data_IF_937190288986
#
_entry.id   IF_937190288986
#
_cell.length_a   1.000
_cell.length_b   1.000
_cell.length_c   1.000
_cell.angle_alpha   90.00
_cell.angle_beta   90.00
_cell.angle_gamma   90.00
#
_symmetry.space_group_name_H-M   'P 1'
#
loop_
_entity.id
_entity.type
_entity.pdbx_description
1 polymer ?
#
# COMPACT_ATOMS: atom_id res chain seq x y z
N UNK A 1 24.46 -4.29 14.38
CA UNK A 1 24.96 -5.64 14.01
C UNK A 1 26.34 -4.92 13.29
N UNK A 2 27.55 -5.29 14.35
CA UNK A 2 28.91 -5.09 13.54
C UNK A 2 29.57 -6.29 14.00
N UNK A 3 29.94 -7.04 12.74
CA UNK A 3 31.29 -8.12 13.23
C UNK A 3 31.40 -8.95 11.30
N UNK A 4 30.78 -9.65 11.09
CA UNK A 4 30.49 -10.99 10.05
C UNK A 4 29.70 -10.23 9.18
N UNK A 5 30.69 -10.14 7.85
CA UNK A 5 29.71 -9.84 6.44
C UNK A 5 28.65 -11.32 6.41
N UNK A 6 27.64 -10.74 5.82
CA UNK A 6 26.34 -11.78 5.78
C UNK A 6 26.31 -12.84 4.59
N UNK A 7 27.52 -12.63 4.11
CA UNK A 7 28.31 -13.29 3.01
C UNK A 7 29.54 -12.62 2.13
N UNK A 8 30.34 -13.83 1.81
CA UNK A 8 31.67 -13.69 1.16
C UNK A 8 31.56 -14.29 -0.34
N UNK A 9 32.64 -13.60 -0.97
CA UNK A 9 33.12 -13.67 -2.42
C UNK A 9 33.81 -14.26 -2.49
N UNK A 10 33.89 -15.81 -3.09
CA UNK A 10 35.69 -15.96 -2.82
C UNK A 10 35.63 -16.91 -4.22
N UNK A 11 36.53 -16.71 -5.32
CA UNK A 11 36.36 -17.98 -6.47
C UNK A 11 35.62 -17.73 -7.36
N UNK A 12 34.80 -16.24 -7.69
CA UNK A 12 33.71 -16.33 -8.04
C UNK A 12 32.20 -16.91 -7.44
N UNK A 13 32.45 -17.84 -6.22
CA UNK A 13 31.05 -17.71 -5.56
C UNK A 13 30.93 -17.31 -4.71
N UNK A 14 29.79 -17.15 -4.13
CA UNK A 14 28.88 -16.42 -3.54
C UNK A 14 28.19 -16.88 -2.41
N UNK A 15 28.91 -17.23 -0.66
CA UNK A 15 28.23 -17.63 0.16
C UNK A 15 27.55 -16.53 1.00
N UNK A 16 26.25 -17.54 0.71
CA UNK A 16 25.33 -16.38 2.03
C UNK A 16 25.41 -17.08 3.50
N UNK A 17 25.27 -16.50 4.78
CA UNK A 17 25.12 -17.22 6.10
C UNK A 17 23.57 -17.47 6.25
N UNK A 18 23.25 -19.07 6.32
CA UNK A 18 21.63 -19.29 6.49
C UNK A 18 21.31 -18.09 8.18
N UNK A 19 22.24 -18.05 9.30
CA UNK A 19 21.42 -17.09 10.06
C UNK A 19 20.88 -15.68 9.32
N UNK A 20 21.82 -14.95 8.59
CA UNK A 20 21.01 -13.91 7.91
C UNK A 20 19.92 -14.16 7.28
N UNK A 21 19.92 -15.22 6.23
CA UNK A 21 18.74 -15.50 5.57
C UNK A 21 17.65 -16.07 6.92
N UNK A 22 18.02 -16.62 8.06
CA UNK A 22 16.88 -16.38 9.10
C UNK A 22 16.34 -15.17 9.19
N UNK A 23 17.20 -14.51 9.57
CA UNK A 23 16.50 -12.69 10.05
C UNK A 23 16.19 -12.16 8.70
N UNK A 24 16.37 -12.42 7.96
CA UNK A 24 15.59 -11.57 6.55
C UNK A 24 14.52 -12.63 6.36
N UNK A 25 13.93 -13.75 6.53
CA UNK A 25 12.73 -14.43 6.68
C UNK A 25 11.80 -13.99 8.00
N UNK A 26 12.24 -13.65 8.99
CA UNK A 26 11.61 -13.03 10.46
C UNK A 26 10.92 -11.98 9.70
N UNK A 27 11.92 -10.67 9.55
CA UNK A 27 11.63 -9.58 9.06
C UNK A 27 10.10 -9.39 8.28
N UNK A 28 10.21 -10.08 6.85
CA UNK A 28 9.57 -9.95 5.79
C UNK A 28 8.29 -10.81 6.25
N UNK A 29 8.41 -11.59 7.18
CA UNK A 29 7.54 -12.51 7.61
C UNK A 29 6.52 -11.48 8.83
N UNK A 30 7.37 -10.90 9.31
CA UNK A 30 6.46 -9.98 10.65
C UNK A 30 6.69 -10.99 11.16
N UNK A 31 8.08 -12.02 11.52
CA UNK A 31 7.96 -13.12 13.26
C UNK A 31 7.68 -12.35 14.17
N UNK A 32 8.00 -11.34 14.39
CA UNK A 32 8.23 -11.05 15.93
C UNK A 32 6.66 -10.24 16.89
N UNK A 33 5.87 -10.17 15.47
CA UNK A 33 4.37 -9.79 15.70
C UNK A 33 3.32 -11.00 15.70
N UNK A 34 3.67 -12.08 14.69
CA UNK A 34 3.00 -13.09 14.60
C UNK A 34 3.29 -14.14 16.29
N UNK A 35 4.23 -13.73 16.89
CA UNK A 35 4.38 -14.39 18.25
C UNK A 35 4.28 -13.41 19.88
N UNK A 36 4.08 -12.31 19.24
CA UNK A 36 3.50 -11.49 20.05
C UNK A 36 1.60 -11.56 20.58
N UNK A 37 1.56 -11.30 22.06
CA UNK A 37 0.47 -11.83 22.18
C UNK A 37 -0.25 -10.13 22.76
N UNK A 38 0.45 -8.63 22.34
CA UNK A 38 -0.07 -8.22 22.90
C UNK A 38 -1.21 -7.06 21.83
N UNK A 39 -2.04 -6.94 22.40
CA UNK A 39 -2.88 -6.50 21.51
C UNK A 39 -3.47 -4.86 21.51
N UNK A 40 -4.20 -3.95 21.27
CA UNK A 40 -4.51 -2.79 20.93
C UNK A 40 -6.16 -2.62 21.61
N UNK A 41 -6.57 -1.70 21.84
CA UNK A 41 -7.88 -1.52 21.36
C UNK A 41 -8.93 -2.12 20.54
N UNK A 42 -8.53 -1.97 19.74
CA UNK A 42 -9.18 -2.89 18.07
C UNK A 42 -8.36 -4.12 17.86
N UNK A 43 -8.10 -4.76 19.19
CA UNK A 43 -7.16 -6.34 19.17
C UNK A 43 -6.38 -6.64 17.55
N UNK A 44 -5.43 -5.44 17.56
CA UNK A 44 -4.16 -5.35 16.60
C UNK A 44 -3.19 -5.58 17.52
N UNK A 45 -1.74 -6.10 16.10
CA UNK A 45 -1.07 -6.36 17.33
C UNK A 45 -0.34 -4.79 16.96
N UNK A 46 0.15 -3.59 18.51
CA UNK A 46 -0.26 -3.03 18.18
C UNK A 46 2.18 -2.88 17.61
N UNK A 47 2.01 -1.59 17.42
CA UNK A 47 3.61 -0.72 16.43
C UNK A 47 4.41 -1.10 17.48
N UNK A 48 4.31 -1.14 18.75
CA UNK A 48 5.28 -1.52 19.92
C UNK A 48 6.03 -2.79 20.02
N UNK A 49 5.63 -3.92 19.10
CA UNK A 49 5.89 -4.85 18.79
C UNK A 49 6.54 -5.72 17.64
N UNK A 50 6.87 -4.55 16.58
CA UNK A 50 7.65 -4.67 15.50
C UNK A 50 8.76 -4.65 15.71
N UNK A 51 9.72 -5.10 15.31
CA UNK A 51 11.45 -5.69 15.42
C UNK A 51 12.04 -3.92 15.16
N UNK A 52 11.38 -3.47 14.21
CA UNK A 52 11.90 -2.43 13.51
C UNK A 52 11.88 -1.03 14.31
N UNK A 53 10.59 -1.01 14.90
CA UNK A 53 9.98 0.13 15.81
C UNK A 53 11.05 -0.10 17.01
N UNK A 54 11.25 -1.07 17.59
CA UNK A 54 11.81 -1.48 18.92
C UNK A 54 13.76 -1.31 19.00
N UNK A 55 13.61 -0.78 17.29
CA UNK A 55 14.86 -0.44 17.10
C UNK A 55 15.62 0.91 16.45
N UNK A 56 14.16 1.91 16.35
CA UNK A 56 13.85 3.07 15.84
C UNK A 56 14.39 3.14 14.47
N UNK A 57 14.01 1.84 13.41
CA UNK A 57 14.40 1.62 12.13
C UNK A 57 12.98 1.35 11.80
N UNK A 58 11.81 2.34 11.74
CA UNK A 58 10.35 2.23 11.20
C UNK A 58 10.66 3.13 10.19
N UNK A 59 11.15 3.67 9.98
CA UNK A 59 11.52 4.45 8.77
C UNK A 59 12.72 4.48 7.48
N UNK A 60 13.43 3.14 7.97
CA UNK A 60 14.70 3.07 6.92
C UNK A 60 13.77 1.46 6.36
N UNK A 61 14.27 1.33 4.75
CA UNK A 61 14.41 0.65 4.26
C UNK A 61 15.61 -0.50 4.04
N UNK A 62 15.11 -0.61 4.85
CA UNK A 62 16.63 -1.93 5.66
C UNK A 62 16.67 -3.20 4.56
N UNK A 63 15.22 -3.79 4.17
CA UNK A 63 15.61 -4.98 3.55
C UNK A 63 15.82 -5.00 1.83
N UNK A 64 15.37 -3.71 1.25
CA UNK A 64 15.84 -2.91 0.10
C UNK A 64 17.44 -2.81 0.03
N UNK A 65 18.21 -1.95 1.49
CA UNK A 65 19.30 -1.70 1.08
C UNK A 65 20.30 -2.84 1.26
N UNK A 66 19.36 -4.24 2.20
CA UNK A 66 20.30 -5.75 1.98
C UNK A 66 20.34 -6.01 0.72
N UNK A 67 19.26 -5.97 -0.24
CA UNK A 67 18.98 -6.56 -1.07
C UNK A 67 19.72 -5.45 -2.48
N UNK A 68 20.43 -4.50 -2.23
CA UNK A 68 20.68 -3.75 -3.24
C UNK A 68 22.26 -4.14 -3.47
N UNK A 69 22.84 -4.06 -1.73
CA UNK A 69 23.86 -4.73 -1.18
C UNK A 69 24.17 -6.15 -1.47
N UNK A 70 23.53 -7.21 -1.52
CA UNK A 70 23.65 -8.28 -2.17
C UNK A 70 23.86 -8.49 -3.72
N UNK A 71 22.96 -7.83 -4.53
CA UNK A 71 23.00 -7.36 -6.13
C UNK A 71 24.60 -6.95 -6.44
N UNK A 72 25.16 -5.87 -5.78
CA UNK A 72 26.51 -5.55 -5.95
C UNK A 72 27.27 -6.71 -5.62
N UNK A 73 27.01 -7.26 -4.53
CA UNK A 73 28.22 -8.64 -4.40
C UNK A 73 27.94 -9.65 -5.65
N UNK A 74 26.81 -9.73 -5.74
CA UNK A 74 26.35 -10.65 -6.99
C UNK A 74 27.27 -10.33 -8.39
N UNK A 75 27.36 -8.52 -8.68
CA UNK A 75 28.21 -7.99 -9.92
C UNK A 75 29.23 -8.23 -9.44
N UNK A 76 29.96 -8.24 -8.18
CA UNK A 76 31.45 -8.35 -8.00
C UNK A 76 32.01 -9.58 -8.43
N UNK A 77 31.06 -10.59 -8.08
CA UNK A 77 31.27 -12.53 -7.93
C UNK A 77 31.57 -12.53 -9.05
N UNK A 78 30.58 -11.96 -10.16
CA UNK A 78 30.30 -12.34 -11.94
C UNK A 78 31.99 -11.94 -12.44
N UNK A 79 32.42 -11.05 -12.27
CA UNK A 79 33.22 -10.42 -12.42
C UNK A 79 33.51 -9.97 -13.64
N UNK A 80 33.99 -10.51 -14.91
CA UNK A 80 34.41 -9.88 -16.21
C UNK A 80 32.98 -10.53 -17.20
N UNK A 81 32.19 -11.37 -16.76
CA UNK A 81 30.93 -12.07 -17.05
C UNK A 81 29.53 -11.19 -17.97
N UNK A 82 29.38 -11.18 -18.45
CA UNK A 82 28.15 -9.77 -19.22
C UNK A 82 27.01 -10.38 -18.38
N UNK A 83 26.68 -9.16 -17.55
CA UNK A 83 25.35 -9.37 -16.94
C UNK A 83 24.46 -8.13 -17.52
N UNK A 84 23.09 -8.56 -17.08
CA UNK A 84 22.00 -8.09 -17.42
C UNK A 84 20.85 -7.82 -16.16
N UNK A 85 20.09 -7.15 -15.86
CA UNK A 85 19.49 -6.71 -14.88
C UNK A 85 18.38 -6.49 -15.49
N UNK A 86 16.73 -6.81 -14.86
CA UNK A 86 15.70 -6.85 -15.20
C UNK A 86 14.99 -5.08 -14.35
N UNK A 87 14.81 -4.50 -15.81
CA UNK A 87 14.08 -3.14 -15.60
C UNK A 87 13.47 -2.94 -13.74
N UNK A 88 13.24 -1.73 -13.18
CA UNK A 88 12.48 -1.79 -11.39
C UNK A 88 11.08 -1.98 -12.21
N UNK A 89 10.58 -1.28 -12.75
CA UNK A 89 9.32 -0.75 -13.10
C UNK A 89 9.18 -0.87 -14.86
N UNK A 90 8.24 -0.10 -15.53
CA UNK A 90 7.71 -0.36 -16.78
C UNK A 90 8.06 0.88 -17.26
N UNK A 91 8.53 1.01 -18.66
CA UNK A 91 8.45 1.97 -19.48
C UNK A 91 9.62 2.82 -19.09
N UNK A 92 11.03 2.87 -18.89
CA UNK A 92 12.28 3.41 -17.71
C UNK A 92 11.73 4.15 -16.67
N UNK A 93 10.36 3.72 -15.84
CA UNK A 93 10.71 4.46 -14.50
C UNK A 93 11.47 3.59 -13.57
N UNK A 94 11.84 3.97 -12.62
CA UNK A 94 12.77 4.16 -11.71
C UNK A 94 11.86 3.64 -10.11
N UNK A 95 10.68 4.42 -10.03
CA UNK A 95 10.33 3.37 -9.07
C UNK A 95 8.38 3.63 -9.09
N UNK A 96 7.73 3.01 -8.35
CA UNK A 96 6.18 3.09 -8.39
C UNK A 96 5.54 4.09 -7.37
N UNK A 97 4.55 4.64 -7.62
CA UNK A 97 3.80 5.33 -6.88
C UNK A 97 2.29 4.74 -6.71
N UNK A 98 1.48 3.91 -5.85
CA UNK A 98 0.48 3.50 -5.55
C UNK A 98 -0.83 4.37 -4.60
N UNK A 99 -1.62 5.24 -5.52
CA UNK A 99 -2.58 5.68 -4.53
C UNK A 99 -3.77 4.91 -4.15
N UNK A 100 -3.99 4.95 -3.04
CA UNK A 100 -5.44 4.19 -2.61
C UNK A 100 -5.94 4.86 -1.59
N UNK A 101 -7.74 4.75 -1.64
CA UNK A 101 -8.48 5.39 -0.89
C UNK A 101 -9.61 4.49 -0.43
N UNK A 102 -9.63 4.58 1.16
CA UNK A 102 -10.59 3.50 1.91
C UNK A 102 -12.53 4.41 2.18
N UNK A 103 -13.09 3.79 1.59
CA UNK A 103 -14.24 4.54 1.69
C UNK A 103 -15.51 4.20 2.98
N UNK A 104 -14.86 4.80 3.80
CA UNK A 104 -14.92 4.57 4.99
C UNK A 104 -16.64 5.25 5.65
N UNK A 105 -16.69 6.07 5.11
CA UNK A 105 -17.66 7.10 4.87
C UNK A 105 -17.98 7.32 3.55
N UNK A 106 -19.58 7.17 3.66
CA UNK A 106 -20.65 7.40 2.40
C UNK A 106 -21.91 8.03 2.75
N UNK A 107 -22.46 7.77 3.77
CA UNK A 107 -23.89 8.34 4.33
C UNK A 107 -23.50 8.62 5.55
N UNK A 108 -24.38 9.63 6.25
CA UNK A 108 -24.05 9.98 7.81
C UNK A 108 -23.24 11.13 7.80
N UNK A 109 -23.19 12.70 6.97
CA UNK A 109 -21.89 13.23 6.88
C UNK A 109 -22.02 14.55 8.06
N UNK A 110 -23.42 14.39 8.50
CA UNK A 110 -23.61 15.43 9.69
C UNK A 110 -22.99 14.61 11.61
N UNK A 111 -23.18 13.61 11.20
CA UNK A 111 -22.94 12.91 12.32
C UNK A 111 -21.70 12.69 12.40
N UNK A 112 -20.63 12.64 11.21
CA UNK A 112 -19.20 12.59 11.69
C UNK A 112 -18.82 13.87 11.68
N UNK A 113 -19.70 14.79 10.96
CA UNK A 113 -19.32 15.91 11.52
C UNK A 113 -18.88 16.83 13.11
N UNK A 114 -20.35 15.78 13.73
CA UNK A 114 -20.55 16.35 14.55
C UNK A 114 -19.53 15.73 16.18
N UNK A 115 -19.66 14.36 15.94
CA UNK A 115 -18.25 13.50 16.07
C UNK A 115 -17.04 14.07 16.31
N UNK A 116 -16.70 14.65 15.07
CA UNK A 116 -15.22 15.49 14.77
C UNK A 116 -15.13 16.78 15.24
N UNK A 117 -16.29 17.56 16.14
CA UNK A 117 -16.23 19.17 16.27
C UNK A 117 -16.11 18.40 18.25
N UNK A 118 -16.15 17.09 18.30
CA UNK A 118 -16.39 16.73 20.07
C UNK A 118 -15.00 16.33 20.27
N UNK A 119 -14.36 15.45 19.23
CA UNK A 119 -12.11 15.73 18.81
C UNK A 119 -12.25 16.95 19.25
N UNK A 120 -12.51 17.86 18.14
CA UNK A 120 -11.60 19.34 18.14
C UNK A 120 -11.86 20.18 19.97
N UNK A 121 -13.40 19.76 19.74
CA UNK A 121 -13.42 20.65 21.54
C UNK A 121 -12.26 19.76 22.59
N UNK A 122 -12.09 18.57 22.79
CA UNK A 122 -11.43 17.97 23.95
C UNK A 122 -9.81 18.45 23.31
N UNK A 123 -9.49 18.71 21.84
CA UNK A 123 -7.72 19.49 21.88
C UNK A 123 -7.81 20.84 21.58
N UNK A 124 -9.23 21.13 21.97
CA UNK A 124 -9.51 22.76 22.74
C UNK A 124 -8.79 23.90 20.94
N UNK A 125 -9.07 23.35 19.93
CA UNK A 125 -8.91 24.18 19.06
C UNK A 125 -9.69 25.15 18.42
N UNK A 126 -10.55 26.23 18.83
CA UNK A 126 -11.70 26.94 18.67
C UNK A 126 -11.69 27.18 16.71
N UNK A 127 -10.90 27.37 16.45
CA UNK A 127 -10.35 28.02 14.72
C UNK A 127 -10.50 27.05 13.99
N UNK A 128 -10.56 25.74 14.14
CA UNK A 128 -11.23 24.95 13.36
C UNK A 128 -12.00 24.30 13.33
N UNK A 129 -12.79 24.58 14.73
CA UNK A 129 -14.13 24.61 15.01
C UNK A 129 -15.12 25.79 14.39
N UNK A 130 -14.70 26.48 14.23
CA UNK A 130 -15.39 27.86 13.13
C UNK A 130 -15.39 27.03 11.77
N UNK A 131 -13.90 26.95 11.32
CA UNK A 131 -14.04 26.66 10.32
C UNK A 131 -14.85 25.64 9.54
N UNK A 132 -15.03 24.84 10.88
CA UNK A 132 -15.53 23.13 10.38
C UNK A 132 -16.92 23.67 10.16
N UNK A 133 -17.64 24.23 11.35
CA UNK A 133 -19.07 24.90 11.44
C UNK A 133 -19.42 25.62 10.38
N UNK A 134 -18.95 26.33 9.43
CA UNK A 134 -18.88 27.16 8.60
C UNK A 134 -18.94 26.50 7.44
N UNK A 135 -17.97 25.53 7.03
CA UNK A 135 -17.81 24.98 5.90
C UNK A 135 -19.27 23.92 5.83
N UNK A 136 -19.64 23.16 7.50
CA UNK A 136 -20.85 22.59 7.03
C UNK A 136 -22.08 23.00 6.48
N UNK A 137 -22.46 24.39 7.65
CA UNK A 137 -23.39 25.18 7.07
C UNK A 137 -23.28 25.73 5.54
N UNK A 138 -22.44 26.05 5.11
CA UNK A 138 -22.06 26.07 3.69
C UNK A 138 -22.55 24.85 2.41
N UNK A 139 -22.07 23.44 2.94
CA UNK A 139 -22.47 22.44 2.38
C UNK A 139 -23.53 22.11 2.40
N UNK A 140 -24.37 22.20 3.17
CA UNK A 140 -26.26 21.91 3.02
C UNK A 140 -26.64 22.99 1.98
N UNK A 141 -27.51 22.53 1.06
CA UNK A 141 -28.25 20.93 0.94
C UNK A 141 -27.05 20.20 0.57
N UNK A 142 -25.91 20.21 0.33
CA UNK A 142 -25.00 19.24 -1.24
C UNK A 142 -24.17 18.45 -0.01
N UNK A 143 -23.57 17.60 -0.72
CA UNK A 143 -22.71 15.92 0.05
C UNK A 143 -21.31 16.14 -0.27
N UNK A 144 -20.78 16.97 0.83
CA UNK A 144 -19.12 16.90 1.44
C UNK A 144 -18.65 15.85 0.93
N UNK A 145 -18.56 14.62 1.34
CA UNK A 145 -17.89 13.43 0.92
C UNK A 145 -17.96 12.85 -0.53
N UNK A 146 -19.43 13.02 -1.20
CA UNK A 146 -19.48 12.97 -2.67
C UNK A 146 -18.38 14.04 -3.53
N UNK A 147 -18.70 15.16 -3.05
CA UNK A 147 -17.77 16.05 -3.71
C UNK A 147 -15.97 16.01 -3.19
N UNK A 148 -16.01 15.28 -2.11
CA UNK A 148 -14.54 14.92 -2.15
C UNK A 148 -13.93 13.80 -2.79
N UNK A 149 -14.47 12.91 -3.01
CA UNK A 149 -14.95 11.52 -3.87
C UNK A 149 -14.58 12.18 -5.41
N UNK A 150 -15.10 12.69 -5.98
CA UNK A 150 -15.34 13.92 -7.17
C UNK A 150 -13.48 14.51 -7.04
N UNK A 151 -13.40 15.43 -6.64
CA UNK A 151 -12.29 16.38 -6.14
C UNK A 151 -11.03 14.99 -6.13
N UNK A 152 -10.80 14.20 -5.68
CA UNK A 152 -10.08 13.15 -5.45
C UNK A 152 -9.68 12.35 -6.59
N UNK A 153 -10.58 12.44 -7.93
CA UNK A 153 -10.80 11.77 -9.47
C UNK A 153 -9.97 12.40 -10.40
N UNK A 154 -10.92 14.15 -9.87
CA UNK A 154 -10.49 14.67 -11.00
C UNK A 154 -8.83 15.05 -10.51
N UNK A 155 -8.41 15.11 -9.57
CA UNK A 155 -6.77 15.48 -9.09
C UNK A 155 -5.92 14.45 -9.59
N UNK A 156 -6.26 13.15 -9.36
CA UNK A 156 -5.71 11.46 -10.30
C UNK A 156 -5.83 11.76 -11.37
N UNK A 157 -6.53 12.13 -12.00
CA UNK A 157 -6.73 12.30 -13.60
C UNK A 157 -5.83 13.58 -14.39
N UNK A 158 -5.26 14.80 -13.34
CA UNK A 158 -5.01 15.52 -13.66
C UNK A 158 -3.61 14.99 -13.94
N UNK A 159 -3.12 14.23 -13.31
CA UNK A 159 -1.61 13.78 -13.20
C UNK A 159 -1.58 12.19 -14.01
N UNK A 160 -2.21 12.05 -14.52
CA UNK A 160 -2.65 10.65 -15.25
C UNK A 160 -2.47 9.57 -14.04
N UNK A 161 -3.00 9.47 -12.85
CA UNK A 161 -2.86 8.91 -11.95
C UNK A 161 -4.22 7.82 -11.45
N UNK A 162 -3.92 6.30 -12.10
CA UNK A 162 -4.76 5.60 -11.40
C UNK A 162 -5.02 5.31 -9.93
N UNK A 163 -5.91 4.75 -9.57
CA UNK A 163 -5.49 4.90 -8.16
C UNK A 163 -6.93 3.19 -7.24
N UNK A 164 -6.24 2.65 -6.30
CA UNK A 164 -7.25 1.74 -5.91
C UNK A 164 -8.09 2.31 -4.87
N UNK A 165 -9.51 1.69 -4.47
CA UNK A 165 -10.27 2.35 -3.97
C UNK A 165 -10.53 0.68 -2.97
N UNK A 166 -10.66 0.76 -1.96
CA UNK A 166 -10.88 -0.31 -0.74
C UNK A 166 -12.46 -0.05 -0.59
N UNK A 167 -13.33 -0.73 -0.89
CA UNK A 167 -14.97 -0.70 0.00
C UNK A 167 -15.24 -1.18 0.99
N UNK A 168 -16.25 -0.88 1.90
CA UNK A 168 -16.71 -2.10 3.06
C UNK A 168 -18.18 -2.64 2.13
N UNK A 169 -17.77 -4.15 2.40
CA UNK A 169 -19.34 -4.54 1.60
C UNK A 169 -19.98 -5.62 2.51
N UNK A 170 -19.88 -5.57 3.89
CA UNK A 170 -20.51 -6.32 4.87
C UNK A 170 -21.53 -5.97 5.05
N UNK A 171 -22.24 -6.22 6.56
CA UNK A 171 -23.91 -6.33 6.33
C UNK A 171 -23.85 -5.26 7.44
N UNK A 172 -24.47 -3.72 7.09
CA UNK A 172 -24.48 -3.00 8.32
C UNK A 172 -25.60 -3.66 9.40
N UNK A 173 -25.19 -3.06 10.50
CA UNK A 173 -26.34 -3.55 11.53
C UNK A 173 -25.90 -2.38 13.07
N UNK A 174 -26.83 -2.14 13.59
CA UNK A 174 -26.32 -0.96 14.93
C UNK A 174 -24.93 -1.55 15.82
N UNK A 175 -24.75 -2.58 15.80
CA UNK A 175 -23.63 -3.35 16.09
C UNK A 175 -21.94 -2.57 15.45
N UNK A 176 -22.49 -3.10 13.91
CA UNK A 176 -21.61 -1.89 13.14
C UNK A 176 -21.23 -0.63 12.88
N UNK A 177 -22.27 -0.01 13.27
CA UNK A 177 -22.78 1.27 13.48
C UNK A 177 -22.09 2.34 14.93
N UNK A 178 -22.24 0.94 15.60
CA UNK A 178 -21.83 1.72 17.39
C UNK A 178 -20.35 1.56 17.15
N UNK A 179 -19.55 0.31 16.64
CA UNK A 179 -17.96 -0.38 16.37
C UNK A 179 -17.77 0.64 15.64
N UNK A 180 -17.86 2.14 14.94
CA UNK A 180 -17.81 2.64 13.75
C UNK A 180 -16.95 1.57 12.27
N UNK A 181 -17.39 0.57 12.39
CA UNK A 181 -16.94 -0.30 11.10
C UNK A 181 -17.67 0.00 9.74
N UNK A 182 -19.10 -0.34 9.23
CA UNK A 182 -19.62 -0.25 8.12
C UNK A 182 -20.98 0.64 8.86
N UNK A 183 -21.30 1.95 8.28
CA UNK A 183 -22.09 2.78 8.93
C UNK A 183 -22.88 2.62 7.63
N UNK A 184 -23.05 2.45 6.40
CA UNK A 184 -23.92 2.47 5.27
C UNK A 184 -24.31 1.35 4.59
N UNK A 185 -24.95 1.66 3.54
CA UNK A 185 -25.57 0.17 2.84
C UNK A 185 -24.75 0.01 1.49
N UNK A 186 -23.96 -0.61 1.50
CA UNK A 186 -23.21 -1.11 0.07
C UNK A 186 -24.15 -1.07 -0.86
N UNK A 187 -25.48 -1.50 -0.89
CA UNK A 187 -26.46 -1.87 -1.48
C UNK A 187 -27.28 -0.44 -2.22
N UNK A 188 -27.06 0.66 -1.61
CA UNK A 188 -27.87 1.65 -1.57
C UNK A 188 -27.64 2.10 -2.91
N UNK A 189 -28.24 3.39 -2.97
CA UNK A 189 -28.30 3.93 -4.33
C UNK A 189 -27.17 5.05 -4.68
N UNK A 190 -26.37 5.61 -3.86
CA UNK A 190 -25.37 6.39 -3.61
C UNK A 190 -24.26 5.68 -3.93
N UNK A 191 -24.00 4.50 -2.70
CA UNK A 191 -22.93 3.52 -2.97
C UNK A 191 -22.50 2.73 -4.51
N UNK A 192 -23.93 2.91 -5.32
CA UNK A 192 -23.62 2.02 -6.85
C UNK A 192 -23.50 3.06 -7.35
N UNK A 193 -24.02 4.16 -7.60
CA UNK A 193 -23.62 5.68 -7.99
C UNK A 193 -22.00 6.02 -8.20
N UNK A 194 -21.00 5.60 -6.56
CA UNK A 194 -20.26 5.67 -6.63
C UNK A 194 -18.85 5.03 -7.25
N UNK A 195 -19.60 3.51 -7.29
CA UNK A 195 -19.01 2.42 -7.68
C UNK A 195 -19.23 2.39 -9.21
N UNK A 196 -20.26 2.35 -9.85
CA UNK A 196 -20.34 3.00 -11.27
C UNK A 196 -19.46 3.91 -12.00
N UNK A 197 -19.06 5.37 -10.91
CA UNK A 197 -18.48 6.26 -11.43
C UNK A 197 -16.97 5.73 -11.57
N UNK A 198 -16.37 4.43 -10.12
CA UNK A 198 -15.32 3.96 -10.17
C UNK A 198 -15.02 3.43 -10.96
N UNK A 199 -15.22 2.66 -11.42
CA UNK A 199 -15.31 1.75 -12.91
C UNK A 199 -15.19 2.33 -14.01
N UNK A 200 -15.87 3.27 -14.38
CA UNK A 200 -16.11 4.07 -15.26
C UNK A 200 -14.80 4.74 -15.66
N UNK A 201 -14.35 5.28 -14.84
CA UNK A 201 -12.68 6.21 -14.75
C UNK A 201 -10.97 5.38 -15.10
N UNK A 202 -11.84 3.81 -14.64
CA UNK A 202 -11.13 3.12 -14.40
C UNK A 202 -10.45 2.60 -13.54
N UNK A 203 -10.68 3.36 -12.42
CA UNK A 203 -9.79 2.69 -10.98
C UNK A 203 -10.13 1.24 -10.97
N UNK A 204 -9.36 0.81 -9.99
CA UNK A 204 -9.19 -0.74 -9.27
C UNK A 204 -10.50 -0.27 -8.00
N UNK A 205 -11.32 -1.13 -8.10
CA UNK A 205 -11.90 -1.60 -6.54
C UNK A 205 -11.31 -2.93 -5.77
N UNK A 206 -11.06 -2.42 -4.62
CA UNK A 206 -10.71 -3.59 -3.89
C UNK A 206 -11.86 -3.77 -2.21
N UNK A 207 -11.61 -5.15 -1.51
CA UNK A 207 -12.22 -5.16 -0.50
C UNK A 207 -12.00 -4.44 0.71
N UNK A 208 -13.06 -3.37 0.98
CA UNK A 208 -12.14 -3.36 2.67
C UNK A 208 -12.88 -4.04 3.26
N UNK A 209 -11.92 -5.31 4.08
CA UNK A 209 -12.45 -6.39 4.89
C UNK A 209 -13.28 -5.83 5.98
N UNK A 210 -14.60 -5.85 6.58
CA UNK A 210 -15.31 -5.48 8.04
C UNK A 210 -14.83 -5.78 8.97
N UNK A 211 -15.27 -5.60 10.28
CA UNK A 211 -14.84 -6.23 11.23
C UNK A 211 -14.91 -7.36 11.44
N UNK A 212 -15.77 -7.83 10.75
CA UNK A 212 -16.67 -9.67 10.84
C UNK A 212 -15.28 -10.13 9.85
N UNK A 213 -14.69 -9.81 8.84
CA UNK A 213 -13.50 -10.67 7.97
C UNK A 213 -12.44 -11.01 9.49
N UNK A 214 -12.12 -10.06 10.34
CA UNK A 214 -11.25 -10.86 11.67
C UNK A 214 -11.73 -11.83 11.97
N UNK A 215 -13.32 -11.89 12.60
CA UNK A 215 -13.76 -12.91 13.77
C UNK A 215 -14.44 -14.23 13.06
N UNK A 216 -14.88 -14.12 11.89
CA UNK A 216 -15.28 -14.82 10.75
C UNK A 216 -14.85 -15.20 9.34
N UNK A 217 -14.05 -15.90 8.53
CA UNK A 217 -13.32 -16.67 7.81
C UNK A 217 -13.74 -16.28 6.32
N UNK A 218 -15.26 -16.82 6.80
CA UNK A 218 -15.88 -17.04 5.85
C UNK A 218 -16.41 -15.67 4.91
N UNK A 219 -16.89 -15.00 5.96
CA UNK A 219 -17.26 -12.97 5.67
C UNK A 219 -16.39 -13.05 4.49
N UNK A 220 -14.57 -13.18 4.10
CA UNK A 220 -14.21 -12.51 2.80
C UNK A 220 -14.73 -12.99 2.02
N UNK A 221 -15.32 -14.19 1.69
CA UNK A 221 -15.76 -14.50 0.20
C UNK A 221 -16.73 -13.83 0.04
N UNK A 222 -17.72 -13.81 1.10
CA UNK A 222 -19.07 -13.19 1.20
C UNK A 222 -19.13 -12.13 1.07
N UNK A 223 -18.26 -11.46 1.62
CA UNK A 223 -18.34 -10.01 0.89
C UNK A 223 -17.40 -9.71 -0.69
N UNK A 224 -16.22 -10.54 -0.93
CA UNK A 224 -16.17 -10.14 -1.76
C UNK A 224 -16.99 -10.69 -3.23
N UNK A 225 -17.78 -11.84 -2.83
CA UNK A 225 -18.72 -11.95 -4.16
C UNK A 225 -20.17 -10.71 -3.96
N UNK A 226 -20.29 -10.41 -2.72
CA UNK A 226 -21.41 -9.24 -2.89
C UNK A 226 -21.16 -8.33 -3.84
N UNK A 227 -19.43 -7.53 -3.46
CA UNK A 227 -19.19 -6.69 -3.82
C UNK A 227 -18.47 -6.99 -5.16
N UNK A 228 -18.11 -8.33 -5.82
CA UNK A 228 -18.27 -8.61 -7.35
C UNK A 228 -19.85 -8.12 -8.21
N UNK A 229 -20.82 -8.70 -7.50
CA UNK A 229 -22.41 -8.06 -7.46
C UNK A 229 -22.64 -6.86 -7.68
N UNK A 230 -22.27 -6.11 -7.16
CA UNK A 230 -22.14 -4.33 -6.96
C UNK A 230 -21.44 -3.58 -8.32
N UNK A 231 -20.33 -4.32 -8.29
CA UNK A 231 -19.23 -3.79 -9.03
C UNK A 231 -18.95 -4.29 -10.55
N UNK A 232 -19.74 -5.27 -11.25
CA UNK A 232 -19.38 -6.33 -11.85
C UNK A 232 -17.95 -6.69 -11.86
N UNK A 233 -17.06 -6.49 -11.18
CA UNK A 233 -15.71 -6.96 -11.36
C UNK A 233 -15.77 -7.77 -9.76
N UNK A 234 -14.23 -8.37 -9.85
CA UNK A 234 -14.36 -9.30 -8.94
C UNK A 234 -12.99 -8.58 -8.30
N UNK A 235 -13.13 -8.31 -6.87
CA UNK A 235 -11.83 -7.54 -6.31
C UNK A 235 -10.73 -8.40 -6.37
N UNK A 236 -9.60 -8.16 -6.40
CA UNK A 236 -8.37 -8.94 -6.61
C UNK A 236 -7.85 -8.53 -5.53
N UNK A 237 -7.53 -7.47 -4.84
CA UNK A 237 -7.07 -6.94 -3.49
C UNK A 237 -8.12 -6.75 -2.67
N UNK A 238 -7.38 -6.58 -1.18
CA UNK A 238 -8.38 -6.42 -0.19
C UNK A 238 -6.99 -5.53 0.85
N UNK A 239 -7.99 -4.93 1.48
CA UNK A 239 -7.36 -3.97 2.73
C UNK A 239 -8.39 -3.93 4.18
N UNK A 240 -7.89 -5.13 5.55
CA UNK A 240 -8.47 -4.62 6.52
C UNK A 240 -9.25 -3.24 6.64
N UNK A 241 -10.41 -3.03 7.13
CA UNK A 241 -10.66 -1.88 8.18
C UNK A 241 -10.24 -1.61 9.56
N UNK A 242 -9.38 -0.62 9.49
CA UNK A 242 -8.60 -0.62 11.19
C UNK A 242 -7.23 -1.31 10.92
N UNK A 243 -7.03 -1.33 9.90
CA UNK A 243 -5.18 -2.39 9.72
C UNK A 243 -5.91 -3.43 10.65
N UNK A 244 -6.71 -3.73 11.03
CA UNK A 244 -6.87 -4.98 11.53
C UNK A 244 -6.49 -6.51 10.91
N UNK A 245 -5.23 -6.51 11.52
CA UNK A 245 -4.43 -8.00 10.64
C UNK A 245 -3.96 -8.67 12.09
N UNK A 246 -3.88 -10.62 12.02
CA UNK A 246 -3.07 -10.68 12.54
C UNK A 246 -2.25 -11.60 11.39
N UNK A 247 -1.09 -11.39 11.30
CA UNK A 247 0.09 -11.67 10.01
C UNK A 247 0.12 -12.97 10.38
N UNK A 248 0.22 -13.85 8.98
CA UNK A 248 0.18 -15.32 8.91
C UNK A 248 -1.31 -15.83 8.62
N UNK A 249 -2.44 -15.45 9.84
CA UNK A 249 -3.36 -16.08 10.20
C UNK A 249 -4.52 -15.53 9.06
N UNK A 250 -4.73 -13.89 8.85
CA UNK A 250 -5.47 -13.53 8.31
C UNK A 250 -5.03 -13.65 6.57
N UNK A 251 -4.13 -13.37 6.77
CA UNK A 251 -3.17 -13.84 4.82
C UNK A 251 -3.25 -15.07 4.59
N UNK A 252 -3.72 -16.47 5.16
CA UNK A 252 -4.18 -17.70 4.75
C UNK A 252 -5.76 -17.34 4.49
N UNK A 253 -6.44 -16.88 5.20
CA UNK A 253 -7.72 -16.43 5.23
C UNK A 253 -8.63 -15.86 4.15
N UNK A 254 -7.66 -14.93 3.77
CA UNK A 254 -7.62 -13.91 2.51
C UNK A 254 -7.29 -14.78 1.59
N UNK A 255 -6.42 -15.59 1.77
CA UNK A 255 -5.82 -16.33 0.12
C UNK A 255 -7.40 -17.14 -0.18
N UNK A 256 -7.49 -17.88 1.37
CA UNK A 256 -8.69 -19.26 0.99
C UNK A 256 -10.19 -18.24 0.64
N UNK A 257 -10.48 -17.35 0.02
CA UNK A 257 -11.26 -16.21 -0.31
C UNK A 257 -10.95 -15.72 -1.54
N UNK A 258 -9.29 -16.16 -1.95
CA UNK A 258 -9.54 -16.00 -3.63
C UNK A 258 -8.78 -14.62 -4.06
N UNK A 259 -8.11 -13.94 -3.11
CA UNK A 259 -7.68 -12.52 -3.05
C UNK A 259 -6.19 -12.68 -3.14
N UNK A 260 -5.65 -11.96 -4.36
CA UNK A 260 -4.50 -12.00 -4.58
C UNK A 260 -3.42 -11.34 -4.19
N UNK A 261 -3.87 -10.24 -3.59
CA UNK A 261 -3.16 -9.25 -2.81
C UNK A 261 -3.56 -8.64 -1.82
N UNK A 262 -3.01 -8.61 -0.47
CA UNK A 262 -3.50 -7.71 0.91
C UNK A 262 -2.41 -6.37 0.86
N UNK A 263 -3.11 -5.40 1.22
CA UNK A 263 -2.82 -3.74 0.93
C UNK A 263 -2.70 -3.63 2.41
N UNK A 264 -2.60 -4.42 3.30
CA UNK A 264 -3.29 -4.06 4.82
C UNK A 264 -1.92 -3.76 5.95
N UNK A 265 -0.72 -4.51 5.14
CA UNK A 265 0.48 -4.37 5.61
C UNK A 265 1.52 -2.96 5.85
N UNK A 266 0.74 -2.40 6.97
CA UNK A 266 1.53 -1.08 7.52
C UNK A 266 1.09 -0.87 8.50
N UNK A 267 1.46 0.29 9.40
CA UNK A 267 1.24 0.86 10.60
C UNK A 267 0.09 1.00 11.13
N UNK A 268 -0.74 1.20 12.13
CA UNK A 268 -1.72 1.85 11.95
C UNK A 268 -1.95 3.13 13.00
N UNK A 269 -0.78 3.35 13.74
CA UNK A 269 -0.29 4.39 14.50
C UNK A 269 0.96 5.58 14.23
N UNK A 270 1.43 4.99 12.92
CA UNK A 270 3.00 5.68 12.55
C UNK A 270 2.91 5.70 11.42
N UNK A 271 3.39 5.97 10.75
CA UNK A 271 4.23 6.15 9.37
C UNK A 271 5.00 5.59 9.13
N UNK A 272 5.75 4.68 8.01
CA UNK A 272 6.88 4.09 7.54
C UNK A 272 6.54 2.79 7.35
N UNK A 273 7.85 1.73 7.35
CA UNK A 273 8.11 0.57 6.73
C UNK A 273 7.71 -0.62 7.43
N UNK A 274 6.62 -1.48 7.68
CA UNK A 274 6.52 -1.88 8.66
C UNK A 274 7.21 -3.52 8.11
N UNK A 275 7.94 -3.82 7.41
CA UNK A 275 8.57 -4.80 6.50
C UNK A 275 10.07 -4.26 6.27
N UNK A 276 10.11 -3.11 6.53
CA UNK A 276 11.24 -2.47 6.00
C UNK A 276 11.82 -2.97 4.44
N UNK A 277 10.77 -2.74 3.62
CA UNK A 277 10.77 -2.73 2.46
C UNK A 277 9.48 -2.01 2.05
N UNK A 278 10.09 -1.42 1.14
CA UNK A 278 9.10 -0.97 -0.12
C UNK A 278 8.97 -1.08 -1.59
N UNK A 279 8.48 -2.41 -1.58
CA UNK A 279 8.21 -3.21 -2.36
C UNK A 279 7.01 -4.47 -2.44
N UNK A 280 6.44 -4.99 -3.48
CA UNK A 280 5.82 -5.90 -3.13
C UNK A 280 6.31 -7.19 -2.52
N UNK A 281 5.72 -7.96 -1.55
CA UNK A 281 6.70 -9.07 -1.20
C UNK A 281 5.17 -10.53 -0.87
N UNK A 282 6.48 -11.48 -1.53
CA UNK A 282 5.25 -12.79 -1.29
C UNK A 282 5.14 -12.60 0.84
N UNK A 283 3.54 -13.25 0.40
CA UNK A 283 3.35 -13.60 2.05
C UNK A 283 4.13 -15.12 2.42
N UNK A 284 4.92 -15.14 3.82
CA UNK A 284 5.67 -16.05 3.61
C UNK A 284 5.05 -16.96 5.17
N UNK A 285 4.86 -18.29 4.72
CA UNK A 285 4.24 -19.41 6.21
C UNK A 285 5.88 -19.90 6.64
N UNK A 286 5.54 -19.28 8.33
CA UNK A 286 6.57 -20.22 8.77
C UNK A 286 6.66 -21.49 8.79
N UNK A 287 5.06 -22.04 8.98
CA UNK A 287 4.66 -23.44 9.07
C UNK A 287 5.55 -24.28 8.16
N UNK A 288 4.93 -23.60 6.98
CA UNK A 288 5.65 -24.37 5.58
C UNK A 288 6.81 -24.26 5.40
N UNK A 289 7.59 -23.77 5.63
CA UNK A 289 8.78 -22.57 4.65
C UNK A 289 8.71 -22.51 3.46
N UNK A 290 7.66 -21.52 3.28
CA UNK A 290 7.75 -21.25 1.63
C UNK A 290 6.66 -19.82 1.62
N UNK A 291 6.74 -19.44 0.44
CA UNK A 291 5.90 -18.74 0.23
C UNK A 291 4.43 -19.00 -0.05
N UNK A 292 3.52 -19.03 0.55
CA UNK A 292 1.80 -18.92 0.70
C UNK A 292 1.13 -17.67 0.91
N UNK A 293 0.08 -17.51 0.08
CA UNK A 293 -0.51 -16.66 0.90
C UNK A 293 -0.94 -15.19 -0.22
N UNK A 294 -1.58 -13.75 -0.14
CA UNK A 294 -1.31 -12.81 -1.01
C UNK A 294 -0.34 -12.37 -1.61
N UNK A 295 -0.44 -11.81 -2.31
CA UNK A 295 1.18 -10.91 -2.41
C UNK A 295 0.84 -9.79 -1.35
N UNK A 296 1.88 -9.16 -0.47
CA UNK A 296 1.66 -8.20 0.40
C UNK A 296 1.92 -6.87 -0.27
N UNK A 297 1.63 -5.40 -0.11
CA UNK A 297 1.50 -4.32 -0.47
C UNK A 297 1.79 -3.67 0.85
N UNK A 298 3.12 -3.69 1.03
CA UNK A 298 3.37 -2.51 2.53
C UNK A 298 2.86 -1.38 1.92
N UNK A 299 1.52 -0.58 2.97
CA UNK A 299 1.76 0.95 2.53
C UNK A 299 2.76 1.68 3.73
N UNK A 300 3.25 2.68 3.01
CA UNK A 300 4.56 3.36 3.90
C UNK A 300 3.60 4.50 4.68
N UNK A 301 2.68 5.48 4.48
CA UNK A 301 1.84 6.26 4.50
C UNK A 301 0.35 6.09 4.53
N UNK A 302 -0.20 7.24 5.73
CA UNK A 302 -1.75 6.88 5.77
C UNK A 302 -1.72 8.51 6.46
N UNK A 303 -2.81 9.26 5.99
CA UNK A 303 -3.13 10.87 5.93
C UNK A 303 -3.96 10.58 7.51
N UNK A 304 -4.84 10.16 8.33
CA UNK A 304 -4.93 10.16 9.81
C UNK A 304 -3.67 9.69 10.76
N UNK A 305 -2.81 9.44 10.25
CA UNK A 305 -1.90 8.86 11.24
C UNK A 305 -1.59 10.01 12.21
N UNK A 306 -0.88 10.57 11.18
CA UNK A 306 0.02 11.82 12.51
C UNK A 306 -1.17 12.83 12.88
N UNK A 307 -2.10 12.80 12.86
CA UNK A 307 -3.73 13.93 13.51
C UNK A 307 -4.27 12.88 14.36
N UNK A 308 -4.22 11.10 14.16
CA UNK A 308 -4.89 10.99 15.46
C UNK A 308 -3.89 10.05 16.19
N UNK A 309 -2.70 9.94 16.06
CA UNK A 309 -2.06 9.62 16.90
C UNK A 309 -0.70 10.60 17.32
N UNK A 310 -0.25 11.70 17.10
CA UNK A 310 1.10 12.74 16.93
C UNK A 310 -0.05 13.95 17.45
N UNK A 311 -1.02 13.96 17.55
CA UNK A 311 -1.50 15.42 17.66
C UNK A 311 -1.47 16.57 16.37
N UNK A 312 -0.99 16.16 15.19
CA UNK A 312 0.01 16.80 14.06
C UNK A 312 -1.64 17.34 13.62
N UNK A 313 -2.35 18.15 13.44
CA UNK A 313 -3.53 18.61 12.84
C UNK A 313 -3.22 19.40 11.76
N UNK A 314 -2.05 19.78 10.84
CA UNK A 314 -1.59 20.74 10.34
C UNK A 314 -1.28 19.63 8.84
N UNK A 315 -2.40 19.84 7.52
CA UNK A 315 -2.18 18.89 6.59
C UNK A 315 -0.93 18.84 5.65
N UNK A 316 -0.35 20.26 6.07
CA UNK A 316 1.06 20.96 4.96
C UNK A 316 2.44 19.69 5.46
N UNK A 317 2.31 19.11 6.98
CA UNK A 317 2.81 18.37 7.90
C UNK A 317 2.68 16.72 7.46
N UNK A 318 1.62 16.46 7.17
CA UNK A 318 0.99 15.19 6.49
C UNK A 318 1.74 14.99 5.49
N UNK A 319 1.88 15.92 3.56
CA UNK A 319 2.38 16.34 3.11
C UNK A 319 4.43 16.11 3.13
N UNK A 320 4.49 16.63 3.67
CA UNK A 320 6.06 16.72 4.36
C UNK A 320 6.31 14.89 4.27
N UNK A 321 6.14 14.64 5.49
CA UNK A 321 6.28 13.40 5.92
C UNK A 321 5.79 12.04 4.86
N UNK A 322 5.06 12.07 3.94
CA UNK A 322 3.85 11.53 2.71
C UNK A 322 5.66 11.46 1.57
N UNK A 323 5.71 12.95 1.45
CA UNK A 323 6.59 12.92 -0.09
C UNK A 323 8.43 12.41 0.94
N UNK A 324 8.84 12.84 1.98
CA UNK A 324 9.82 11.96 2.43
C UNK A 324 9.97 10.69 2.79
N UNK A 325 9.23 10.00 3.26
CA UNK A 325 8.91 8.48 2.42
C UNK A 325 8.88 8.35 1.14
N UNK A 326 8.50 9.09 0.55
CA UNK A 326 8.27 8.43 -1.18
C UNK A 326 9.20 8.87 -1.81
N UNK A 327 10.38 9.97 -0.95
CA UNK A 327 11.56 9.90 -1.79
C UNK A 327 12.74 8.71 -1.27
N UNK A 328 12.74 8.43 -0.06
CA UNK A 328 12.67 7.03 0.33
C UNK A 328 12.55 5.96 -0.82
N UNK A 329 11.27 5.74 -0.81
CA UNK A 329 11.02 4.56 -2.00
C UNK A 329 11.57 4.71 -3.34
N UNK A 330 12.02 6.03 -3.54
CA UNK A 330 12.19 6.56 -5.09
C UNK A 330 13.87 6.39 -5.18
N UNK A 331 14.80 6.53 -4.20
CA UNK A 331 16.16 6.34 -4.00
C UNK A 331 16.50 5.15 -3.84
N UNK A 332 15.36 4.66 -3.35
CA UNK A 332 15.60 2.67 -3.02
C UNK A 332 15.11 1.89 -4.39
N UNK A 333 14.65 2.04 -5.44
CA UNK A 333 13.96 2.20 -6.91
C UNK A 333 12.43 1.13 -6.49
N UNK A 334 12.28 1.48 -5.23
CA UNK A 334 11.11 1.03 -4.95
C UNK A 334 9.70 1.25 -5.66
N UNK A 335 8.47 1.03 -4.40
CA UNK A 335 7.27 1.74 -4.45
C UNK A 335 6.96 2.74 -3.16
N UNK A 336 5.88 3.77 -3.69
CA UNK A 336 5.17 4.59 -2.12
C UNK A 336 3.50 3.69 -2.52
N UNK A 337 3.29 2.90 -1.62
CA UNK A 337 1.92 3.02 -1.58
C UNK A 337 1.01 3.90 -0.24
N UNK A 338 0.16 4.87 -0.77
CA UNK A 338 -0.61 5.75 0.46
C UNK A 338 -1.85 5.29 0.57
N UNK A 339 -2.45 6.32 1.47
CA UNK A 339 -3.83 5.89 1.77
C UNK A 339 -4.30 7.16 1.80
N UNK A 340 -5.11 7.88 1.38
CA UNK A 340 -5.60 8.63 1.51
C UNK A 340 -7.38 8.57 1.79
N UNK A 341 -7.96 9.25 2.77
CA UNK A 341 -9.71 8.91 2.94
C UNK A 341 -10.21 10.13 2.20
N UNK A 342 -11.36 10.08 1.61
CA UNK A 342 -12.40 11.02 0.83
C UNK A 342 -13.01 11.65 1.70
N UNK A 343 -13.47 11.38 3.01
CA UNK A 343 -14.21 11.78 3.49
C UNK A 343 -12.88 13.56 4.69
N UNK A 344 -11.72 13.03 4.39
CA UNK A 344 -11.42 14.79 4.79
C UNK A 344 -11.39 15.78 3.72
N UNK A 345 -12.43 16.22 4.50
CA UNK A 345 -13.15 17.41 3.85
C UNK A 345 -13.32 18.35 4.83
N UNK A 346 -13.12 19.75 4.06
CA UNK A 346 -13.47 20.69 5.27
C UNK A 346 -14.76 20.97 6.20
N UNK A 347 -16.38 19.67 5.45
CA UNK A 347 -17.44 20.13 6.44
C UNK A 347 -17.20 18.87 7.65
N UNK A 348 -15.87 17.83 7.36
CA UNK A 348 -15.80 17.05 8.46
C UNK A 348 -14.79 17.18 9.37
N UNK A 349 -14.54 18.60 8.97
CA UNK A 349 -13.18 19.28 10.44
C UNK A 349 -11.85 18.91 9.57
N UNK A 350 -11.62 18.91 8.59
CA UNK A 350 -10.24 18.85 7.78
C UNK A 350 -10.48 20.02 6.88
N UNK A 351 -10.39 21.23 7.03
CA UNK A 351 -10.35 22.61 6.67
C UNK A 351 -8.57 22.22 5.67
N UNK A 352 -8.29 22.50 4.48
CA UNK A 352 -7.11 22.76 4.10
C UNK A 352 -6.96 21.46 2.94
N UNK A 353 -7.33 20.12 3.35
CA UNK A 353 -6.91 18.41 3.73
C UNK A 353 -7.41 18.27 1.99
N UNK A 354 -7.88 19.34 0.87
CA UNK A 354 -8.25 18.77 -0.40
C UNK A 354 -6.75 19.44 -0.75
N UNK A 355 -6.61 20.81 -0.64
CA UNK A 355 -5.21 21.07 -1.13
C UNK A 355 -4.07 20.79 -1.07
N UNK A 356 -4.14 20.26 0.17
CA UNK A 356 -2.59 19.37 0.48
C UNK A 356 -2.72 17.98 -0.32
N UNK A 357 -4.21 17.27 -0.10
CA UNK A 357 -3.98 16.12 -1.33
C UNK A 357 -3.40 16.66 -2.88
N UNK A 358 -3.75 17.77 -3.63
CA UNK A 358 -3.15 18.27 -4.52
C UNK A 358 -1.52 18.46 -4.66
N UNK A 359 -1.13 19.39 -3.50
CA UNK A 359 0.29 19.36 -2.91
C UNK A 359 1.22 17.82 -2.83
N UNK A 360 0.42 16.87 -2.20
CA UNK A 360 0.78 15.43 -2.49
C UNK A 360 1.39 15.32 -3.90
N UNK A 361 0.25 15.10 -4.28
CA UNK A 361 0.03 14.06 -5.76
C UNK A 361 0.99 14.87 -7.09
N UNK A 362 1.40 16.49 -6.55
CA UNK A 362 2.04 17.28 -7.57
C UNK A 362 3.75 17.43 -7.14
N UNK A 363 4.17 17.14 -5.27
CA UNK A 363 5.25 16.36 -5.35
C UNK A 363 5.33 14.97 -6.11
N UNK A 364 4.89 14.33 -5.80
CA UNK A 364 5.03 12.97 -6.33
C UNK A 364 4.81 12.92 -7.94
N UNK A 365 4.09 13.64 -8.41
CA UNK A 365 4.36 13.60 -10.13
C UNK A 365 5.81 14.31 -10.53
N UNK A 366 6.07 15.38 -9.99
CA UNK A 366 7.67 15.91 -10.07
C UNK A 366 8.42 14.98 -9.95
N UNK A 367 8.34 13.97 -9.43
CA UNK A 367 9.21 12.78 -9.23
C UNK A 367 9.61 12.03 -10.18
N UNK A 368 8.39 11.76 -11.16
CA UNK A 368 8.14 10.44 -12.27
C UNK A 368 7.96 9.12 -11.83
N UNK A 369 7.13 9.02 -11.01
CA UNK A 369 6.90 7.69 -10.58
C UNK A 369 6.13 6.97 -11.83
N UNK A 370 6.07 5.58 -11.72
CA UNK A 370 4.68 5.19 -12.65
C UNK A 370 3.88 4.85 -11.54
N UNK A 371 2.75 5.65 -11.54
CA UNK A 371 1.52 5.58 -11.43
C UNK A 371 0.86 4.14 -11.44
N UNK A 372 0.35 3.60 -10.62
CA UNK A 372 -0.09 2.42 -11.00
C UNK A 372 -1.16 2.10 -9.92
N UNK A 373 -2.62 0.73 -10.29
CA UNK A 373 -3.33 0.28 -9.37
C UNK A 373 -2.53 -0.57 -8.97
N UNK A 374 -3.09 -1.21 -7.39
CA UNK A 374 -2.31 -2.04 -6.55
C UNK A 374 -2.28 -3.48 -7.19
N UNK A 375 -3.28 -3.79 -8.39
CA UNK A 375 -3.09 -5.09 -8.56
C UNK A 375 -2.28 -4.84 -10.11
N UNK A 376 -1.88 -3.93 -10.79
CA UNK A 376 -0.95 -3.65 -11.61
C UNK A 376 0.46 -3.62 -11.44
N UNK A 377 0.93 -2.78 -9.73
CA UNK A 377 1.94 -2.88 -9.48
C UNK A 377 2.29 -4.58 -8.80
N UNK A 378 1.57 -5.07 -8.43
CA UNK A 378 1.13 -6.98 -8.44
C UNK A 378 1.87 -7.75 -9.43
N UNK A 379 0.94 -7.46 -10.57
CA UNK A 379 0.92 -8.19 -11.96
C UNK A 379 2.61 -7.75 -12.29
N UNK A 380 2.96 -6.58 -12.28
CA UNK A 380 4.41 -6.34 -12.98
C UNK A 380 5.58 -6.70 -12.63
N UNK A 381 5.47 -6.97 -10.48
CA UNK A 381 6.30 -7.55 -9.83
C UNK A 381 6.39 -9.32 -10.10
N UNK A 382 5.12 -9.38 -10.12
CA UNK A 382 5.23 -11.51 -10.48
C UNK A 382 5.37 -11.70 -11.89
N UNK A 383 5.38 -10.98 -12.95
CA UNK A 383 6.11 -11.01 -14.29
C UNK A 383 7.15 -11.13 -13.85
N UNK A 384 7.98 -9.89 -13.35
CA UNK A 384 9.73 -9.48 -13.09
C UNK A 384 9.74 -10.74 -12.48
N UNK A 385 8.95 -11.55 -11.36
CA UNK A 385 9.84 -12.85 -10.42
C UNK A 385 10.10 -13.86 -11.72
N UNK A 386 8.83 -13.96 -12.25
CA UNK A 386 8.86 -15.14 -13.08
C UNK A 386 9.51 -14.96 -14.34
N UNK A 387 9.92 -13.97 -14.36
CA UNK A 387 11.28 -14.10 -15.70
C UNK A 387 11.56 -14.70 -16.41
N UNK A 388 12.15 -15.66 -16.51
CA UNK A 388 13.49 -16.66 -17.53
C UNK A 388 14.27 -16.12 -18.09
N UNK A 389 15.14 -16.06 -18.28
CA UNK A 389 16.39 -15.93 -19.98
C UNK A 389 16.41 -17.12 -20.76
N UNK A 390 15.76 -17.42 -21.88
CA UNK A 390 15.02 -18.15 -22.64
C UNK A 390 16.09 -18.59 -23.84
N UNK A 391 17.13 -16.97 -24.18
CA UNK A 391 18.54 -17.35 -25.04
C UNK A 391 19.21 -16.19 -24.92
N UNK A 392 20.26 -16.44 -25.47
CA UNK A 392 21.53 -15.55 -25.58
C UNK A 392 21.84 -15.53 -27.01
N UNK A 393 22.00 -14.61 -27.63
CA UNK A 393 22.31 -14.46 -29.28
C UNK A 393 23.46 -14.32 -29.61
N UNK A 394 23.78 -14.62 -30.74
CA UNK A 394 25.63 -14.51 -30.92
C UNK A 394 26.38 -12.59 -30.36
N UNK A 395 25.26 -12.04 -30.58
CA UNK A 395 25.94 -10.62 -30.31
C UNK A 395 25.78 -10.41 -28.65
N UNK A 396 25.73 -11.35 -27.74
CA UNK A 396 25.22 -11.80 -26.50
C UNK A 396 23.97 -10.87 -25.76
N UNK A 397 22.65 -10.52 -26.94
CA UNK A 397 21.49 -10.01 -26.42
C UNK A 397 20.75 -11.22 -25.52
N UNK A 398 20.51 -10.92 -24.62
CA UNK A 398 19.28 -12.09 -23.84
C UNK A 398 18.00 -11.74 -23.98
N UNK A 399 17.11 -12.66 -24.55
CA UNK A 399 15.87 -12.91 -24.50
C UNK A 399 15.52 -13.29 -23.01
N UNK A 400 14.51 -12.55 -22.28
CA UNK A 400 13.99 -12.95 -21.31
C UNK A 400 11.99 -13.40 -21.84
N UNK A 401 11.82 -13.87 -21.24
CA UNK A 401 10.17 -14.65 -21.37
C UNK A 401 9.57 -14.54 -19.73
N UNK A 402 8.64 -13.92 -19.73
CA UNK A 402 7.79 -13.82 -18.58
C UNK A 402 6.92 -14.64 -19.07
N UNK A 403 5.50 -15.17 -18.11
CA UNK A 403 4.04 -15.68 -18.50
C UNK A 403 3.15 -14.40 -18.15
N UNK A 404 2.01 -14.29 -19.03
CA UNK A 404 0.98 -13.37 -18.71
C UNK A 404 1.51 -11.82 -19.61
N UNK A 405 0.26 -11.57 -19.49
CA UNK A 405 0.00 -9.89 -19.83
C UNK A 405 0.63 -9.11 -18.74
N UNK A 406 1.48 -8.04 -18.53
CA UNK A 406 1.77 -6.92 -18.13
C UNK A 406 1.56 -5.76 -18.34
N UNK A 407 1.25 -4.54 -17.44
CA UNK A 407 1.19 -3.50 -17.69
C UNK A 407 2.19 -2.51 -18.48
N UNK A 408 3.47 -3.19 -19.07
CA UNK A 408 4.28 -3.04 -19.71
C UNK A 408 5.68 -3.55 -20.35
N UNK A 409 6.60 -3.43 -21.15
CA UNK A 409 7.76 -4.12 -21.56
C UNK A 409 8.68 -4.59 -20.50
N UNK A 410 9.06 -5.78 -20.03
CA UNK A 410 9.76 -5.92 -19.65
C UNK A 410 11.37 -5.84 -20.27
N UNK A 411 12.21 -5.13 -19.73
CA UNK A 411 13.47 -4.82 -20.24
C UNK A 411 14.16 -4.89 -19.18
N UNK A 412 15.40 -5.71 -19.93
CA UNK A 412 16.71 -6.00 -19.57
C UNK A 412 17.89 -4.99 -19.73
N UNK A 413 18.72 -4.46 -18.71
CA UNK A 413 19.52 -3.65 -18.57
C UNK A 413 20.77 -3.97 -18.23
N UNK A 414 22.06 -2.88 -18.71
CA UNK A 414 23.21 -3.00 -17.99
C UNK A 414 23.13 -2.64 -16.46
N UNK A 415 23.61 -3.41 -14.94
CA UNK A 415 23.98 -2.77 -14.43
C UNK A 415 24.84 -1.56 -13.82
N UNK A 416 24.17 -0.62 -12.95
CA UNK A 416 24.92 0.69 -12.77
C UNK A 416 25.17 1.44 -13.57
N UNK A 417 24.30 1.62 -15.17
CA UNK A 417 24.43 2.46 -16.09
C UNK A 417 22.68 3.44 -15.83
N UNK A 418 23.19 4.60 -15.55
CA UNK A 418 22.10 5.36 -15.66
C UNK A 418 22.25 6.61 -17.02
N UNK A 419 21.31 7.05 -18.09
CA UNK A 419 20.25 6.17 -18.34
C UNK A 419 20.39 5.26 -18.93
N UNK A 420 19.68 4.20 -18.85
CA UNK A 420 19.46 2.87 -19.09
C UNK A 420 19.61 2.72 -20.50
N UNK A 421 20.18 1.75 -21.14
CA UNK A 421 20.29 1.27 -22.50
C UNK A 421 19.52 0.05 -22.46
N UNK A 422 18.12 0.50 -23.25
CA UNK A 422 17.77 -1.02 -23.18
C UNK A 422 18.35 -2.26 -24.49
N UNK A 423 18.68 -3.32 -23.83
CA UNK A 423 18.94 -4.27 -24.45
C UNK A 423 18.53 -5.34 -25.59
N UNK A 424 17.18 -5.25 -25.12
CA UNK A 424 16.45 -6.44 -26.04
C UNK A 424 14.91 -5.85 -25.12
N UNK A 425 14.21 -6.50 -26.27
CA UNK A 425 12.54 -6.37 -25.65
C UNK A 425 12.09 -8.06 -25.41
N UNK A 426 11.47 -8.34 -24.44
CA UNK A 426 10.68 -9.43 -24.13
C UNK A 426 9.32 -9.23 -25.68
N UNK A 427 9.02 -10.78 -25.47
CA UNK A 427 7.54 -10.93 -26.54
C UNK A 427 6.60 -11.99 -25.46
#
# INVERSE_FOLDING_TARGET
>A
MAGERPWSVADGNLTVSDAFLGLLTDLVSASAEQQSELRDRHDRVPAGANALVLAGQERDLLLQQVAADFRDAVIRAAGSRPMRVLAPWPDGHRWAAGLSHDLDVVDWWPLFTGLRLTELIRHRDPGRILKTLGAAMTSMPGDPVLQGITTLLEQGARIGAPSTWFVLCGTPTPATFAAGDLTWNPEGRRARAIYSQLVAAGHEIGLHGSFETSRRPAAFAEQRARLAQLTGETARGVRQHFVKLRPGVTHLEMSGAGFEYDATMGFSDRNGFRLGVADVVPCWSHAEQTAKGPDLIPFAWMDRTLSKYSGVERPEAWIEDGLELAARCREAEGMWAGIWHPNLVPPLGFPGAPQAYAALLDGLAGERPWFATHAEICDWRRARRSARAVAIDAAGTVVAQAPGSVGGELRLELPGKTPLEVVSRTR
#
